data_IF_376764047591
#
_entry.id   IF_376764047591
#
_cell.length_a   1.000
_cell.length_b   1.000
_cell.length_c   1.000
_cell.angle_alpha   90.00
_cell.angle_beta   90.00
_cell.angle_gamma   90.00
#
_symmetry.space_group_name_H-M   'P 1'
#
loop_
_entity.id
_entity.type
_entity.pdbx_description
1 polymer ?
#
# COMPACT_ATOMS: atom_id res chain seq x y z
N UNK A 1 -39.36 -12.56 1.67
CA UNK A 1 -40.09 -13.54 2.10
C UNK A 1 -40.97 -13.10 2.35
N UNK A 2 -42.14 -13.58 1.07
CA UNK A 2 -43.14 -13.31 1.35
C UNK A 2 -44.49 -13.92 2.67
N UNK A 3 -44.75 -13.76 3.68
CA UNK A 3 -45.62 -14.12 4.40
C UNK A 3 -47.13 -14.08 4.38
N UNK A 4 -48.25 -15.14 3.96
CA UNK A 4 -49.28 -14.79 3.43
C UNK A 4 -50.12 -14.10 5.01
N UNK A 5 -50.31 -13.37 4.44
CA UNK A 5 -51.33 -12.70 5.91
C UNK A 5 -51.46 -11.24 6.72
N UNK A 6 -49.57 -11.48 6.89
CA UNK A 6 -48.66 -10.69 7.77
C UNK A 6 -48.17 -9.49 6.97
N UNK A 7 -48.36 -8.99 5.69
CA UNK A 7 -47.67 -8.18 5.34
C UNK A 7 -46.49 -8.27 4.52
N UNK A 8 -46.17 -7.19 4.13
CA UNK A 8 -44.54 -7.04 3.62
C UNK A 8 -43.59 -6.29 4.17
N UNK A 9 -42.74 -6.90 4.85
CA UNK A 9 -41.88 -6.59 6.00
C UNK A 9 -40.46 -6.56 5.25
N UNK A 10 -39.64 -5.21 4.98
CA UNK A 10 -38.29 -5.23 4.50
C UNK A 10 -37.36 -5.69 5.47
N UNK A 11 -36.77 -6.48 5.34
CA UNK A 11 -35.65 -6.92 5.89
C UNK A 11 -34.62 -5.90 5.84
N UNK A 12 -34.41 -5.03 6.60
CA UNK A 12 -32.95 -3.92 6.70
C UNK A 12 -31.82 -5.17 6.77
N UNK A 13 -31.48 -5.54 5.65
CA UNK A 13 -29.97 -6.00 5.63
C UNK A 13 -29.56 -4.88 5.29
N UNK A 14 -28.67 -5.23 6.72
CA UNK A 14 -27.50 -3.65 6.82
C UNK A 14 -27.04 -4.28 5.99
N UNK A 15 -26.56 -3.34 5.09
CA UNK A 15 -25.94 -3.37 3.99
C UNK A 15 -24.67 -3.01 4.65
N UNK A 16 -23.70 -4.22 4.80
CA UNK A 16 -22.15 -3.83 4.90
C UNK A 16 -21.86 -3.71 3.80
N UNK A 17 -21.48 -2.13 4.20
CA UNK A 17 -20.68 -1.53 3.12
C UNK A 17 -19.90 -1.60 2.02
N UNK A 18 -19.80 -2.87 1.10
CA UNK A 18 -19.05 -3.71 0.59
C UNK A 18 -18.88 -2.52 -0.74
N UNK A 19 -18.27 -1.56 -1.20
CA UNK A 19 -17.89 -1.22 -2.38
C UNK A 19 -17.25 -2.44 -3.63
N UNK A 20 -17.58 -2.83 -4.41
CA UNK A 20 -16.86 -3.61 -5.36
C UNK A 20 -16.82 -2.70 -6.67
N UNK A 21 -15.13 -2.70 -7.17
CA UNK A 21 -15.24 -2.06 -8.25
C UNK A 21 -14.60 -3.49 -9.55
N UNK A 22 -15.57 -3.39 -10.38
CA UNK A 22 -15.12 -4.41 -11.43
C UNK A 22 -14.30 -3.38 -12.97
N UNK A 23 -13.27 -4.12 -12.69
CA UNK A 23 -12.06 -3.49 -13.70
C UNK A 23 -12.47 -4.56 -15.15
N UNK A 24 -12.64 -3.64 -16.60
CA UNK A 24 -13.14 -4.58 -17.82
C UNK A 24 -11.55 -4.81 -17.95
N UNK A 25 -10.78 -3.92 -17.69
CA UNK A 25 -9.00 -4.19 -18.35
C UNK A 25 -8.43 -3.39 -17.40
N UNK A 26 -7.18 -4.42 -17.02
CA UNK A 26 -6.57 -4.14 -15.79
C UNK A 26 -5.18 -3.54 -16.47
N UNK A 27 -4.57 -2.07 -16.19
CA UNK A 27 -3.10 -1.25 -16.73
C UNK A 27 -2.86 -1.61 -15.51
N UNK A 28 -2.22 -2.22 -15.21
CA UNK A 28 -1.18 -2.25 -13.56
C UNK A 28 -0.21 -0.92 -13.51
N UNK A 29 0.21 -0.21 -14.34
CA UNK A 29 0.68 1.24 -14.43
C UNK A 29 -0.34 2.27 -14.10
N UNK A 30 -1.56 2.45 -14.27
CA UNK A 30 -2.93 3.12 -13.82
C UNK A 30 -2.76 2.74 -12.72
N UNK A 31 -2.65 1.38 -12.18
CA UNK A 31 -3.10 0.78 -10.93
C UNK A 31 -2.01 1.05 -9.46
N UNK A 32 -0.98 1.34 -9.91
CA UNK A 32 0.47 1.51 -9.64
C UNK A 32 0.33 3.35 -9.06
N UNK A 33 -0.03 4.30 -10.28
CA UNK A 33 -0.36 5.65 -9.96
C UNK A 33 -1.46 5.66 -9.03
N UNK A 34 -2.46 5.30 -9.13
CA UNK A 34 -3.62 5.52 -8.51
C UNK A 34 -3.32 5.00 -7.16
N UNK A 35 -2.40 3.72 -6.65
CA UNK A 35 -2.26 3.64 -5.56
C UNK A 35 -1.06 4.44 -5.22
N UNK A 36 -0.35 5.15 -5.68
CA UNK A 36 0.86 5.74 -4.96
C UNK A 36 -0.13 7.47 -4.73
N UNK A 37 -1.07 7.93 -5.32
CA UNK A 37 -1.76 9.08 -5.14
C UNK A 37 -2.39 8.81 -3.42
N UNK A 38 -3.44 7.89 -3.83
CA UNK A 38 -4.00 7.43 -2.30
C UNK A 38 -2.83 7.27 -1.17
N UNK A 39 -1.93 6.75 -1.51
CA UNK A 39 -0.42 6.75 -0.32
C UNK A 39 0.24 8.05 -0.22
N UNK A 40 0.16 8.59 -1.14
CA UNK A 40 0.72 10.42 -0.74
C UNK A 40 -0.74 11.28 0.16
N UNK A 41 -1.66 11.07 0.16
CA UNK A 41 -2.76 12.03 0.48
C UNK A 41 -3.01 11.27 1.88
N UNK A 42 -2.15 10.11 2.33
CA UNK A 42 -2.21 9.32 3.52
C UNK A 42 -1.30 9.87 4.34
N UNK A 43 0.00 10.56 3.66
CA UNK A 43 1.20 10.93 4.32
C UNK A 43 0.93 12.49 4.40
N UNK A 44 0.09 12.92 3.68
CA UNK A 44 -0.25 14.39 3.61
C UNK A 44 -1.30 14.66 5.11
N UNK A 45 -2.07 13.66 5.42
CA UNK A 45 -3.22 13.69 6.47
C UNK A 45 -2.17 13.18 7.78
N UNK A 46 -1.15 12.49 7.73
CA UNK A 46 -0.53 11.70 9.04
C UNK A 46 0.53 12.49 9.96
N UNK A 47 1.35 13.43 8.59
CA UNK A 47 2.77 13.69 8.90
C UNK A 47 3.11 14.28 10.07
N UNK A 48 1.91 15.44 10.80
CA UNK A 48 1.96 15.57 11.64
C UNK A 48 0.78 15.08 13.10
N UNK A 49 0.73 13.87 12.54
CA UNK A 49 -0.02 12.88 13.56
C UNK A 49 0.33 11.63 13.92
N UNK A 50 1.37 10.93 12.97
CA UNK A 50 2.19 9.99 13.53
C UNK A 50 2.71 10.10 14.42
N UNK A 51 2.36 9.21 15.78
CA UNK A 51 2.84 9.06 17.21
C UNK A 51 4.01 8.82 17.40
N UNK A 52 5.05 8.75 18.13
CA UNK A 52 5.96 8.11 18.26
C UNK A 52 6.25 6.48 18.52
N UNK A 53 4.87 5.90 19.08
CA UNK A 53 4.89 4.43 19.21
C UNK A 53 5.04 3.74 17.91
N UNK A 54 4.23 4.73 16.87
CA UNK A 54 4.06 4.22 15.21
C UNK A 54 5.57 4.41 14.71
N UNK A 55 6.19 5.35 15.06
CA UNK A 55 7.46 5.61 14.71
C UNK A 55 8.62 4.15 14.82
N UNK A 56 7.71 3.64 16.38
CA UNK A 56 9.04 2.70 17.24
C UNK A 56 8.48 1.61 15.89
N UNK A 57 7.16 1.27 16.03
CA UNK A 57 6.75 0.10 14.97
C UNK A 57 7.35 0.10 13.95
N UNK A 58 7.08 0.78 13.08
CA UNK A 58 7.57 1.35 11.35
C UNK A 58 9.48 1.03 11.45
N UNK A 59 10.06 1.59 12.73
CA UNK A 59 11.74 1.49 12.58
C UNK A 59 12.03 -0.47 12.90
N UNK A 60 10.91 -1.02 13.69
CA UNK A 60 10.89 -2.27 13.75
C UNK A 60 11.08 -3.00 12.82
N UNK A 61 9.90 -2.94 11.76
CA UNK A 61 9.51 -3.73 10.30
C UNK A 61 11.05 -3.03 9.67
N UNK A 62 11.48 -1.82 9.44
CA UNK A 62 12.31 -1.26 8.76
C UNK A 62 13.82 -2.07 8.81
N UNK A 63 13.90 -2.18 10.40
CA UNK A 63 15.53 -3.04 10.53
C UNK A 63 15.25 -3.99 9.88
N UNK A 64 14.35 -5.19 10.27
CA UNK A 64 13.72 -6.62 9.74
C UNK A 64 14.06 -6.33 8.19
N UNK A 65 13.85 -5.49 7.75
CA UNK A 65 14.12 -5.39 5.78
C UNK A 65 15.41 -4.95 5.40
N UNK A 66 15.76 -4.34 6.23
CA UNK A 66 17.07 -3.66 6.23
C UNK A 66 18.54 -5.03 6.55
N UNK A 67 17.99 -5.82 7.74
CA UNK A 67 18.68 -6.99 7.81
C UNK A 67 18.35 -8.13 6.93
N UNK A 68 17.43 -8.38 6.48
CA UNK A 68 16.95 -9.36 5.38
C UNK A 68 18.21 -9.48 3.69
N UNK A 69 18.18 -7.95 4.06
CA UNK A 69 18.44 -7.22 2.48
C UNK A 69 20.12 -7.57 2.14
N UNK A 70 20.46 -7.52 3.43
CA UNK A 70 21.88 -7.88 3.79
C UNK A 70 23.05 -9.57 2.58
N UNK A 71 21.45 -10.46 3.11
CA UNK A 71 21.73 -11.64 2.71
C UNK A 71 20.59 -11.64 0.96
N UNK A 72 20.40 -10.61 0.38
CA UNK A 72 20.27 -10.50 -1.26
C UNK A 72 18.38 -10.99 -0.58
N UNK A 73 17.75 -10.70 0.35
CA UNK A 73 16.56 -11.40 0.38
C UNK A 73 15.36 -10.21 0.87
N UNK A 74 14.35 -9.88 0.35
CA UNK A 74 13.31 -8.74 -0.06
C UNK A 74 12.26 -9.08 1.28
N UNK A 75 12.48 -8.64 1.95
CA UNK A 75 10.88 -9.04 3.35
C UNK A 75 9.50 -8.35 2.98
N UNK A 76 8.99 -9.24 2.21
CA UNK A 76 7.40 -8.80 1.60
C UNK A 76 6.91 -8.55 2.81
N UNK A 77 6.93 -9.19 3.50
CA UNK A 77 6.03 -9.78 4.94
C UNK A 77 6.21 -8.05 5.80
N UNK A 78 7.25 -7.57 6.24
CA UNK A 78 7.48 -6.67 6.74
C UNK A 78 7.58 -5.31 6.11
N UNK A 79 7.96 -5.18 4.95
CA UNK A 79 7.52 -4.06 4.18
C UNK A 79 5.77 -3.71 4.24
N UNK A 80 4.92 -5.44 3.92
CA UNK A 80 3.53 -4.96 4.15
C UNK A 80 3.40 -4.24 5.63
N UNK A 81 3.90 -4.51 6.35
CA UNK A 81 3.61 -4.34 7.71
C UNK A 81 4.08 -2.90 8.47
N UNK A 82 5.05 -2.14 7.42
CA UNK A 82 5.57 -1.05 7.74
C UNK A 82 4.60 -0.56 6.86
N UNK A 83 4.34 -0.37 5.72
CA UNK A 83 2.92 0.32 5.12
C UNK A 83 1.33 0.50 5.87
N UNK A 84 1.63 -1.05 6.58
CA UNK A 84 0.28 -1.19 6.90
C UNK A 84 -0.05 0.18 8.11
N UNK A 85 1.15 0.13 8.51
CA UNK A 85 1.23 0.84 10.26
C UNK A 85 1.12 2.72 9.31
N UNK A 86 1.63 2.82 8.27
CA UNK A 86 1.04 4.26 7.49
C UNK A 86 -0.50 4.29 7.14
N UNK A 87 -0.99 3.61 6.55
CA UNK A 87 -2.29 3.53 6.16
C UNK A 87 -3.31 3.59 7.12
N UNK A 88 -2.93 2.62 8.42
CA UNK A 88 -4.00 2.60 9.27
C UNK A 88 -3.77 4.13 10.27
N UNK A 89 -2.87 4.48 10.08
CA UNK A 89 -2.77 6.24 10.96
C UNK A 89 -3.57 6.96 10.42
N UNK A 90 -4.11 7.03 9.07
CA UNK A 90 -5.48 7.29 8.12
C UNK A 90 -6.19 7.78 8.90
N UNK A 91 -6.94 8.70 9.31
CA UNK A 91 -8.13 9.10 9.56
C UNK A 91 -9.53 8.70 8.61
N UNK A 92 -8.76 8.08 7.56
CA UNK A 92 -9.89 7.83 5.85
C UNK A 92 -10.01 6.17 5.56
N UNK A 93 -10.42 6.06 6.58
CA UNK A 93 -10.53 4.15 6.75
C UNK A 93 -10.53 3.52 5.27
N UNK A 94 -11.83 4.38 4.40
CA UNK A 94 -12.12 3.92 3.03
C UNK A 94 -10.78 3.91 2.27
N UNK A 95 -10.12 4.99 2.13
CA UNK A 95 -8.75 5.49 1.33
C UNK A 95 -8.07 4.61 1.85
N UNK A 96 -7.57 3.83 2.80
CA UNK A 96 -6.85 2.63 3.65
C UNK A 96 -7.24 1.03 2.99
N UNK A 97 -8.93 0.65 2.71
CA UNK A 97 -8.87 0.42 1.90
C UNK A 97 -8.59 -0.26 0.82
N UNK A 98 -9.10 0.94 0.15
CA UNK A 98 -8.77 0.89 -1.27
C UNK A 98 -7.26 0.66 -1.67
N UNK A 99 -6.17 1.14 -0.84
CA UNK A 99 -5.07 1.35 -0.84
C UNK A 99 -4.49 -0.40 -0.93
N UNK A 100 -5.12 -1.22 -0.22
CA UNK A 100 -4.89 -2.40 0.16
C UNK A 100 -5.44 -2.96 -0.97
N UNK A 101 -6.70 -3.00 -1.08
CA UNK A 101 -7.12 -4.13 -2.48
C UNK A 101 -6.26 -3.69 -3.96
N UNK A 102 -5.81 -2.15 -4.28
CA UNK A 102 -5.04 -2.48 -5.09
C UNK A 102 -3.78 -2.51 -5.06
N UNK A 103 -2.71 -2.52 -3.56
CA UNK A 103 -1.71 -3.35 -3.58
C UNK A 103 -1.99 -4.89 -3.88
N UNK A 104 -3.35 -5.65 -3.33
CA UNK A 104 -3.22 -7.04 -3.52
C UNK A 104 -3.45 -7.66 -5.24
N UNK A 105 -3.70 -6.37 -6.19
CA UNK A 105 -3.76 -6.60 -7.38
C UNK A 105 -2.39 -7.04 -7.92
N UNK A 106 -1.23 -5.72 -7.57
CA UNK A 106 -0.25 -5.60 -8.25
C UNK A 106 0.89 -6.77 -7.34
N UNK A 107 0.75 -6.87 -5.96
CA UNK A 107 1.20 -8.51 -5.78
C UNK A 107 0.63 -10.00 -5.83
N UNK A 108 -0.30 -9.82 -6.28
CA UNK A 108 -0.83 -11.25 -7.31
C UNK A 108 0.09 -11.31 -8.96
N UNK A 109 -0.14 -9.96 -9.47
CA UNK A 109 0.56 -9.82 -10.36
C UNK A 109 2.31 -10.11 -10.36
N UNK A 110 2.43 -9.33 -9.57
CA UNK A 110 4.32 -9.66 -9.58
C UNK A 110 4.90 -11.17 -8.99
N UNK A 111 3.68 -11.76 -8.55
CA UNK A 111 3.93 -13.34 -8.10
C UNK A 111 4.13 -14.46 -9.04
N UNK A 112 3.94 -13.61 -10.05
CA UNK A 112 3.90 -14.23 -11.92
C UNK A 112 5.26 -14.56 -12.17
N UNK A 113 6.19 -13.68 -11.86
CA UNK A 113 7.56 -13.55 -12.34
C UNK A 113 8.30 -13.52 -11.32
N UNK A 114 9.35 -14.31 -11.45
CA UNK A 114 10.31 -14.94 -10.31
C UNK A 114 11.16 -13.88 -10.02
N UNK A 115 11.98 -13.33 -11.04
CA UNK A 115 12.76 -11.97 -10.45
C UNK A 115 12.85 -10.58 -10.05
N UNK A 116 11.22 -10.52 -9.23
CA UNK A 116 11.06 -9.39 -9.24
C UNK A 116 11.68 -9.01 -6.91
N UNK A 117 11.77 -10.18 -6.67
CA UNK A 117 12.28 -9.78 -5.55
C UNK A 117 13.33 -9.10 -4.86
N UNK A 118 14.38 -9.36 -5.99
CA UNK A 118 15.63 -8.42 -5.83
C UNK A 118 15.94 -7.00 -6.41
N UNK A 119 14.66 -6.47 -7.08
CA UNK A 119 14.48 -4.90 -7.26
C UNK A 119 13.93 -4.50 -6.21
N UNK A 120 13.04 -5.12 -5.27
CA UNK A 120 12.19 -3.96 -4.25
C UNK A 120 13.51 -3.93 -2.92
N UNK A 121 14.70 -4.85 -3.12
CA UNK A 121 15.47 -3.87 -2.13
C UNK A 121 16.25 -2.78 -2.39
N UNK A 122 16.08 -2.52 -3.54
CA UNK A 122 16.82 -0.93 -3.73
C UNK A 122 15.58 0.04 -3.30
N UNK A 123 14.27 -0.01 -2.77
CA UNK A 123 13.29 0.56 -1.89
C UNK A 123 13.49 0.92 -0.69
N UNK A 124 14.58 0.01 -0.09
CA UNK A 124 14.70 -0.14 1.45
C UNK A 124 15.50 1.30 1.76
N UNK A 125 16.51 2.06 1.22
CA UNK A 125 16.81 3.41 1.53
C UNK A 125 15.65 4.84 1.53
N UNK A 126 14.92 4.11 0.79
CA UNK A 126 14.05 5.09 0.77
C UNK A 126 12.76 5.22 1.89
N UNK A 127 12.21 4.09 2.27
CA UNK A 127 11.54 3.84 3.40
C UNK A 127 12.26 4.54 4.47
N UNK A 128 13.67 4.04 4.31
CA UNK A 128 14.50 4.98 5.77
C UNK A 128 14.31 6.35 5.81
N UNK A 129 14.26 6.84 4.74
CA UNK A 129 14.20 8.63 3.98
C UNK A 129 12.52 8.90 4.74
N UNK A 130 11.70 8.18 3.79
CA UNK A 130 10.10 7.59 4.52
C UNK A 130 10.22 8.44 6.23
N UNK A 131 10.51 7.39 6.81
CA UNK A 131 10.69 7.20 8.15
C UNK A 131 11.39 8.53 8.91
N UNK A 132 12.15 8.87 8.93
CA UNK A 132 13.00 9.89 8.90
C UNK A 132 12.25 11.52 8.78
N UNK A 133 11.98 11.51 7.64
CA UNK A 133 10.73 12.59 7.21
C UNK A 133 9.54 12.50 8.20
N UNK A 134 8.79 11.33 8.96
CA UNK A 134 8.03 10.99 9.39
C UNK A 134 8.01 11.73 11.25
N UNK A 135 9.67 11.74 11.59
CA UNK A 135 10.05 11.60 12.78
C UNK A 135 10.34 13.17 13.00
N UNK A 136 10.68 13.80 11.75
CA UNK A 136 10.93 15.15 11.59
C UNK A 136 9.79 16.03 11.12
N UNK A 137 8.61 15.58 11.24
CA UNK A 137 7.14 16.10 10.40
C UNK A 137 7.46 17.03 9.07
N UNK A 138 8.42 16.34 8.60
CA UNK A 138 8.70 17.17 7.27
C UNK A 138 7.95 16.58 5.83
N UNK A 139 6.57 17.08 5.58
CA UNK A 139 5.87 16.59 4.14
C UNK A 139 6.91 16.39 2.68
N UNK A 140 7.26 17.30 2.67
CA UNK A 140 8.43 17.32 1.39
C UNK A 140 9.04 16.31 1.37
N UNK A 141 10.15 15.94 2.26
CA UNK A 141 10.88 15.09 2.39
C UNK A 141 10.14 14.04 2.44
N UNK A 142 8.82 13.42 3.35
CA UNK A 142 7.90 12.00 2.96
C UNK A 142 7.93 11.98 1.63
N UNK A 143 7.40 12.86 0.82
CA UNK A 143 6.68 13.25 -0.11
C UNK A 143 7.75 12.59 -1.18
N UNK A 144 8.91 13.06 -1.22
CA UNK A 144 10.08 12.73 -2.26
C UNK A 144 10.72 11.47 -1.91
N UNK A 145 10.70 10.71 -0.58
CA UNK A 145 10.90 9.73 -0.32
C UNK A 145 9.75 8.63 -0.77
N UNK A 146 8.14 9.30 -0.79
CA UNK A 146 7.53 7.64 -1.24
C UNK A 146 7.55 7.91 -3.00
N UNK A 147 8.25 9.26 -3.52
CA UNK A 147 7.66 9.38 -5.04
C UNK A 147 9.27 8.66 -5.75
N UNK A 148 10.55 8.39 -4.55
CA UNK A 148 11.10 7.72 -5.03
C UNK A 148 10.97 6.02 -5.04
N UNK A 149 9.97 5.98 -3.81
CA UNK A 149 9.72 4.05 -3.72
C UNK A 149 8.63 3.78 -5.20
N UNK A 150 7.51 5.12 -5.42
CA UNK A 150 7.17 4.93 -6.55
C UNK A 150 7.59 4.49 -7.89
N UNK A 151 8.47 5.58 -8.46
CA UNK A 151 9.12 5.38 -9.52
C UNK A 151 10.23 3.98 -9.78
N UNK A 152 10.45 3.15 -8.60
CA UNK A 152 11.35 2.00 -8.87
C UNK A 152 9.78 1.25 -8.80
N UNK A 153 8.73 0.77 -8.13
CA UNK A 153 7.21 0.04 -8.58
C UNK A 153 6.86 0.30 -10.28
N UNK A 154 7.27 1.50 -10.92
CA UNK A 154 6.96 1.98 -12.20
C UNK A 154 7.90 1.15 -12.84
N UNK A 155 9.43 1.56 -12.48
CA UNK A 155 10.42 0.82 -13.33
C UNK A 155 10.34 -0.74 -13.50
N UNK A 156 10.13 -1.37 -12.40
CA UNK A 156 9.57 -2.94 -12.60
C UNK A 156 8.73 -3.57 -13.09
N UNK A 157 7.46 -2.56 -13.12
CA UNK A 157 6.61 -3.02 -13.50
C UNK A 157 6.60 -2.95 -14.56
N UNK A 158 6.96 -1.56 -15.35
CA UNK A 158 7.15 -1.88 -17.24
C UNK A 158 8.52 -2.11 -17.27
N UNK A 159 9.05 -3.18 -16.95
CA UNK A 159 9.87 -4.26 -17.22
C UNK A 159 9.14 -5.37 -17.76
N UNK A 160 8.30 -5.93 -16.39
CA UNK A 160 7.36 -7.03 -16.56
C UNK A 160 6.63 -7.09 -17.72
N UNK A 161 5.44 -5.84 -18.04
CA UNK A 161 4.82 -5.34 -19.24
C UNK A 161 5.97 -5.46 -20.33
N UNK A 162 7.16 -5.08 -20.51
CA UNK A 162 7.90 -5.42 -21.68
C UNK A 162 8.44 -6.73 -21.84
N UNK A 163 8.31 -7.96 -21.22
CA UNK A 163 8.85 -9.39 -21.19
C UNK A 163 7.19 -10.10 -21.78
N UNK A 164 6.05 -9.48 -21.93
CA UNK A 164 4.89 -9.98 -21.84
C UNK A 164 4.67 -9.78 -23.73
N UNK A 165 5.19 -8.81 -24.27
CA UNK A 165 4.92 -8.56 -25.52
C UNK A 165 5.78 -9.42 -26.61
#
# INVERSE_FOLDING_TARGET
>A
EVQTGKGIFVKRNTISGSIYFKLVKINYLEIIEIKAFLEQKVIEKIIHSITPAQCEKLECYLRAMESAAKDDVYSAADDFKFHKIIIDASPNKTMGQMIFELRKVLDNYAMEFKDTNSTWIYTIPYHRELLNAFKEGNLKKACDAHNKIYKTDISLFSKIDSQRK
#
